data_IF_594347117002
#
_entry.id   IF_594347117002
#
_cell.length_a   1.000
_cell.length_b   1.000
_cell.length_c   1.000
_cell.angle_alpha   90.00
_cell.angle_beta   90.00
_cell.angle_gamma   90.00
#
_symmetry.space_group_name_H-M   'P 1'
#
loop_
_entity.id
_entity.type
_entity.pdbx_description
1 polymer ?
#
# COMPACT_ATOMS: atom_id res chain seq x y z
N UNK A 1 -23.37 1.06 12.01
CA UNK A 1 -23.56 2.58 11.81
C UNK A 1 -21.81 2.94 11.52
N UNK A 2 -21.01 3.42 12.23
CA UNK A 2 -19.38 4.10 11.65
C UNK A 2 -18.98 2.88 11.02
N UNK A 3 -19.29 1.41 10.78
CA UNK A 3 -18.13 0.86 9.53
C UNK A 3 -18.92 1.08 8.05
N UNK A 4 -20.20 1.57 8.06
CA UNK A 4 -20.72 2.28 6.85
C UNK A 4 -20.18 3.61 6.56
N UNK A 5 -20.02 4.70 7.31
CA UNK A 5 -19.28 5.56 7.48
C UNK A 5 -18.12 5.23 6.98
N UNK A 6 -17.26 4.45 7.34
CA UNK A 6 -15.88 4.51 6.72
C UNK A 6 -15.78 3.80 5.34
N UNK A 7 -16.60 3.09 5.10
CA UNK A 7 -16.51 2.40 3.75
C UNK A 7 -17.52 3.66 2.67
N UNK A 8 -18.41 4.25 3.16
CA UNK A 8 -19.00 5.80 2.44
C UNK A 8 -17.62 6.16 2.65
N UNK A 9 -16.52 6.55 3.23
CA UNK A 9 -15.50 7.79 2.54
C UNK A 9 -14.82 7.46 2.07
N UNK A 10 -14.08 5.73 2.34
CA UNK A 10 -13.27 5.35 1.25
C UNK A 10 -13.86 5.61 -0.37
N UNK A 11 -15.09 5.53 -1.00
CA UNK A 11 -15.82 5.82 -1.77
C UNK A 11 -15.63 7.32 -2.13
N UNK A 12 -15.99 7.61 -1.24
CA UNK A 12 -15.91 9.36 -1.41
C UNK A 12 -14.29 9.82 -1.85
N UNK A 13 -13.34 9.60 -1.04
CA UNK A 13 -12.30 9.96 -0.76
C UNK A 13 -11.49 8.85 -2.48
N UNK A 14 -11.98 8.12 -3.06
CA UNK A 14 -11.30 7.28 -4.03
C UNK A 14 -11.89 7.66 -5.64
N UNK A 15 -13.50 7.77 -5.24
CA UNK A 15 -13.81 8.44 -6.27
C UNK A 15 -13.89 9.96 -6.19
N UNK A 16 -13.23 10.87 -5.64
CA UNK A 16 -12.55 12.19 -6.04
C UNK A 16 -11.53 11.50 -6.49
N UNK A 17 -10.19 10.91 -5.93
CA UNK A 17 -9.32 11.12 -6.86
C UNK A 17 -9.24 10.19 -8.04
N UNK A 18 -10.29 9.37 -8.84
CA UNK A 18 -10.59 8.97 -9.91
C UNK A 18 -10.81 10.05 -11.14
N UNK A 19 -11.82 10.76 -10.15
CA UNK A 19 -12.03 11.72 -11.35
C UNK A 19 -11.15 12.76 -11.58
N UNK A 20 -10.13 13.43 -10.83
CA UNK A 20 -9.11 14.17 -10.60
C UNK A 20 -7.98 13.27 -11.54
N UNK A 21 -8.26 12.20 -11.57
CA UNK A 21 -6.89 11.31 -12.31
C UNK A 21 -7.63 11.45 -13.81
N UNK A 22 -8.89 11.08 -14.03
CA UNK A 22 -9.44 10.85 -15.57
C UNK A 22 -9.22 11.83 -16.08
N UNK A 23 -9.56 12.86 -15.49
CA UNK A 23 -9.63 14.29 -16.18
C UNK A 23 -7.93 14.83 -16.27
N UNK A 24 -6.74 14.69 -15.66
CA UNK A 24 -5.34 14.95 -16.02
C UNK A 24 -5.54 13.85 -17.27
N UNK A 25 -6.00 12.62 -17.16
CA UNK A 25 -5.42 11.71 -18.27
C UNK A 25 -6.00 12.18 -19.74
N UNK A 26 -7.32 12.75 -19.22
CA UNK A 26 -7.88 13.15 -20.93
C UNK A 26 -7.34 14.45 -21.05
N UNK A 27 -6.54 15.00 -20.18
CA UNK A 27 -6.46 16.47 -20.75
C UNK A 27 -4.47 16.50 -20.79
N UNK A 28 -3.93 15.60 -20.84
CA UNK A 28 -2.45 14.76 -21.12
C UNK A 28 -2.56 13.78 -22.09
N UNK A 29 -3.56 13.34 -22.76
CA UNK A 29 -3.45 12.44 -23.76
C UNK A 29 -2.05 12.33 -24.73
N UNK A 30 -1.93 12.97 -25.50
CA UNK A 30 -0.85 12.85 -25.91
C UNK A 30 0.61 12.13 -25.13
N UNK A 31 0.65 13.20 -24.26
CA UNK A 31 1.80 12.59 -22.85
C UNK A 31 2.23 11.32 -22.27
N UNK A 32 0.32 10.86 -22.46
CA UNK A 32 0.09 9.31 -22.19
C UNK A 32 0.77 8.68 -23.25
N UNK A 33 -0.12 8.92 -24.57
CA UNK A 33 0.70 8.22 -25.96
C UNK A 33 2.29 8.22 -25.64
N UNK A 34 2.82 8.89 -25.21
CA UNK A 34 4.41 8.78 -25.41
C UNK A 34 5.33 7.76 -24.48
N UNK A 35 4.58 7.24 -23.31
CA UNK A 35 5.24 6.50 -22.63
C UNK A 35 5.29 5.28 -22.86
N UNK A 36 6.80 4.75 -22.68
CA UNK A 36 6.93 3.51 -22.93
C UNK A 36 6.42 2.24 -22.72
N UNK A 37 5.47 2.45 -21.86
CA UNK A 37 4.98 1.27 -21.21
C UNK A 37 3.27 1.01 -22.14
N UNK A 38 3.24 -0.61 -22.55
CA UNK A 38 2.03 -0.57 -23.75
C UNK A 38 0.74 -1.18 -22.62
N UNK A 39 -0.41 -0.70 -22.47
CA UNK A 39 -1.11 -0.97 -21.80
C UNK A 39 -1.65 -2.14 -21.42
N UNK A 40 -1.95 -3.12 -22.72
CA UNK A 40 -1.81 -4.61 -22.48
C UNK A 40 -0.70 -4.98 -21.23
N UNK A 41 0.16 -4.68 -21.59
CA UNK A 41 1.31 -4.77 -20.60
C UNK A 41 0.98 -4.69 -19.51
N UNK A 42 0.53 -3.25 -18.93
CA UNK A 42 0.27 -2.42 -17.10
C UNK A 42 -1.04 -3.52 -17.45
N UNK A 43 -1.93 -3.49 -17.57
CA UNK A 43 -2.90 -4.12 -17.47
C UNK A 43 -2.75 -5.24 -16.63
N UNK A 44 -2.07 -6.33 -17.62
CA UNK A 44 -1.85 -7.98 -16.96
C UNK A 44 -0.75 -7.82 -15.71
N UNK A 45 0.57 -6.88 -15.70
CA UNK A 45 1.01 -6.63 -14.30
C UNK A 45 0.56 -6.22 -13.71
N UNK A 46 -0.76 -4.93 -13.96
CA UNK A 46 -0.69 -4.88 -12.45
C UNK A 46 -2.01 -5.62 -11.95
N UNK A 47 -2.61 -6.33 -13.12
CA UNK A 47 -3.39 -7.84 -12.58
C UNK A 47 -2.83 -8.59 -11.30
N UNK A 48 -1.51 -9.10 -11.85
CA UNK A 48 -0.69 -9.41 -11.46
C UNK A 48 -0.09 -9.50 -10.01
N UNK A 49 0.29 -8.17 -9.62
CA UNK A 49 0.85 -7.53 -9.01
C UNK A 49 -0.32 -7.50 -7.69
N UNK A 50 -1.35 -6.49 -7.88
CA UNK A 50 -2.63 -6.26 -7.01
C UNK A 50 -2.92 -8.00 -6.24
N UNK A 51 -3.02 -9.12 -7.86
CA UNK A 51 -3.75 -10.62 -6.87
C UNK A 51 -2.81 -11.36 -6.10
N UNK A 52 -1.11 -10.73 -6.17
CA UNK A 52 0.19 -11.28 -5.31
C UNK A 52 -0.63 -10.42 -3.88
N UNK A 53 -0.55 -9.00 -3.94
CA UNK A 53 -0.72 -8.43 -2.92
C UNK A 53 -2.01 -8.90 -1.82
N UNK A 54 -3.22 -9.51 -2.35
CA UNK A 54 -3.91 -10.05 -1.29
C UNK A 54 -3.33 -11.26 -0.45
N UNK A 55 -2.28 -12.07 -0.89
CA UNK A 55 -1.42 -12.75 -0.38
C UNK A 55 -0.25 -12.28 0.67
N UNK A 56 0.19 -11.10 0.76
CA UNK A 56 0.66 -10.59 1.49
C UNK A 56 2.08 -10.13 0.32
N UNK A 57 1.87 -10.13 -0.56
CA UNK A 57 3.46 -9.95 -0.89
C UNK A 57 3.59 -8.25 -1.56
N UNK A 58 4.31 -7.89 -1.18
CA UNK A 58 4.35 -6.34 -1.78
C UNK A 58 4.43 -5.96 -3.29
N UNK A 59 3.31 -5.09 -3.47
CA UNK A 59 3.13 -4.50 -4.73
C UNK A 59 4.34 -3.62 -5.11
N UNK A 60 4.81 -3.10 -3.99
CA UNK A 60 5.84 -1.88 -4.36
C UNK A 60 6.90 -2.63 -4.90
N UNK A 61 7.20 -3.60 -3.96
CA UNK A 61 8.69 -4.72 -4.28
C UNK A 61 8.39 -5.23 -5.99
N UNK A 62 7.53 -5.49 -6.16
CA UNK A 62 7.10 -6.29 -7.46
C UNK A 62 7.31 -5.11 -8.45
N UNK A 63 6.49 -3.85 -8.31
CA UNK A 63 6.58 -2.92 -9.27
C UNK A 63 7.63 -2.26 -9.66
N UNK A 64 8.52 -1.84 -8.12
CA UNK A 64 9.62 -1.51 -8.32
C UNK A 64 10.89 -2.39 -9.38
N UNK A 65 11.08 -3.97 -9.19
CA UNK A 65 11.64 -4.57 -9.94
C UNK A 65 11.21 -4.55 -11.37
N UNK A 66 10.08 -4.80 -11.23
CA UNK A 66 9.39 -4.75 -12.88
C UNK A 66 9.35 -3.69 -13.90
N UNK A 67 9.32 -2.57 -13.44
CA UNK A 67 9.02 -1.38 -14.21
C UNK A 67 10.53 -0.66 -14.58
N UNK A 68 11.35 -0.88 -13.99
CA UNK A 68 12.86 -0.51 -13.99
C UNK A 68 13.43 -1.70 -15.00
N UNK A 69 13.10 -3.05 -14.77
CA UNK A 69 13.96 -3.79 -15.63
C UNK A 69 13.26 -3.74 -17.06
N UNK A 70 11.52 -3.41 -17.16
CA UNK A 70 11.06 -3.22 -18.69
C UNK A 70 11.40 -1.62 -18.88
N UNK A 71 12.07 -1.04 -18.03
CA UNK A 71 11.87 0.48 -18.79
C UNK A 71 11.03 1.66 -18.46
N UNK A 72 9.76 0.87 -18.01
CA UNK A 72 8.73 1.95 -18.10
C UNK A 72 8.77 3.08 -17.54
N UNK A 73 9.71 3.31 -16.28
CA UNK A 73 9.29 4.45 -15.56
C UNK A 73 10.92 4.75 -15.12
N UNK A 74 11.08 5.55 -15.09
CA UNK A 74 12.54 6.63 -14.68
C UNK A 74 12.54 6.32 -13.08
N UNK A 75 13.74 6.02 -12.34
CA UNK A 75 13.36 6.42 -10.86
C UNK A 75 13.08 7.39 -10.27
N UNK A 76 13.17 8.70 -10.86
CA UNK A 76 12.69 10.26 -10.25
C UNK A 76 10.93 9.85 -10.47
N UNK A 77 10.77 9.12 -11.70
CA UNK A 77 8.92 9.51 -11.74
C UNK A 77 8.28 7.71 -10.93
N UNK A 78 9.18 6.96 -10.41
CA UNK A 78 9.12 5.79 -9.62
C UNK A 78 8.17 6.01 -8.71
N UNK A 79 8.26 6.67 -7.64
CA UNK A 79 7.99 6.33 -6.17
C UNK A 79 6.59 7.09 -6.59
N UNK A 80 5.96 7.70 -7.37
CA UNK A 80 5.06 8.33 -7.49
C UNK A 80 4.06 7.66 -8.20
N UNK A 81 4.33 7.18 -9.15
CA UNK A 81 3.73 5.91 -9.87
C UNK A 81 3.44 4.51 -9.29
N UNK A 82 4.19 3.98 -8.54
CA UNK A 82 3.55 3.33 -7.88
C UNK A 82 2.97 3.37 -6.75
N UNK A 83 2.80 5.05 -6.49
CA UNK A 83 1.65 5.46 -5.19
C UNK A 83 0.21 5.52 -6.20
N UNK A 84 0.52 6.15 -7.07
CA UNK A 84 -0.59 6.12 -8.01
C UNK A 84 -1.60 5.03 -8.21
N UNK A 85 -0.99 4.15 -8.60
CA UNK A 85 -1.06 2.95 -9.59
C UNK A 85 -2.34 2.04 -8.16
N UNK A 86 -1.67 2.01 -7.24
CA UNK A 86 -2.35 1.63 -5.98
C UNK A 86 -3.39 2.06 -5.20
N UNK A 87 -4.20 3.50 -5.85
CA UNK A 87 -5.08 4.18 -4.63
C UNK A 87 -6.57 3.16 -5.33
N UNK A 88 -6.56 3.10 -6.56
CA UNK A 88 -7.89 2.76 -7.11
C UNK A 88 -7.79 0.71 -6.35
N UNK A 89 -7.36 -0.07 -6.91
CA UNK A 89 -6.92 -1.56 -6.33
C UNK A 89 -7.01 -1.62 -4.70
N UNK A 90 -6.37 -0.66 -4.32
CA UNK A 90 -6.64 -0.70 -2.88
C UNK A 90 -7.56 -0.49 -2.17
N UNK A 91 -8.04 0.71 -2.88
CA UNK A 91 -9.59 1.21 -2.38
C UNK A 91 -11.14 0.19 -2.37
N UNK A 92 -10.25 -0.80 -3.39
CA UNK A 92 -11.45 -2.10 -3.94
C UNK A 92 -10.85 -3.69 -2.55
N UNK A 93 -9.85 -3.33 -2.53
CA UNK A 93 -9.18 -4.69 -1.20
C UNK A 93 -9.73 -3.83 -0.30
N UNK A 94 -9.61 -2.57 0.18
CA UNK A 94 -10.40 -2.60 1.16
C UNK A 94 -11.67 -2.68 1.91
N UNK A 95 -12.17 -2.43 0.72
CA UNK A 95 -13.39 -2.36 0.98
C UNK A 95 -14.13 -3.58 1.14
N UNK A 96 -13.34 -4.85 0.07
CA UNK A 96 -13.53 -6.55 0.41
C UNK A 96 -12.88 -6.38 1.43
N UNK A 97 -11.80 -6.46 2.65
CA UNK A 97 -11.54 -6.21 3.88
C UNK A 97 -12.52 -6.04 4.66
N UNK A 98 -12.74 -4.28 4.64
CA UNK A 98 -13.40 -4.24 5.49
C UNK A 98 -15.03 -4.35 5.88
N UNK A 99 -15.40 -5.36 4.84
CA UNK A 99 -16.66 -6.03 4.02
C UNK A 99 -16.58 -7.30 4.94
N UNK A 100 -15.34 -8.36 4.97
CA UNK A 100 -15.33 -9.57 4.68
C UNK A 100 -14.35 -10.16 6.26
N UNK A 101 -13.77 -9.31 6.87
CA UNK A 101 -12.83 -9.00 8.00
C UNK A 101 -13.65 -8.65 8.77
N UNK A 102 -13.82 -9.26 10.20
CA UNK A 102 -14.38 -8.99 11.21
C UNK A 102 -13.49 -8.07 12.06
N UNK A 103 -12.67 -7.05 11.73
CA UNK A 103 -11.99 -6.05 12.89
C UNK A 103 -12.74 -4.68 13.91
N UNK A 104 -12.04 -4.96 15.12
CA UNK A 104 -12.95 -3.87 15.79
C UNK A 104 -12.53 -2.46 15.84
N UNK A 105 -13.80 -1.67 15.75
CA UNK A 105 -13.65 -0.51 15.07
C UNK A 105 -12.93 0.39 16.03
N UNK A 106 -12.04 0.07 17.14
CA UNK A 106 -11.44 1.14 17.32
C UNK A 106 -10.02 1.06 17.21
N UNK A 107 -9.90 -0.50 16.96
CA UNK A 107 -8.14 -1.08 16.45
C UNK A 107 -8.19 -0.30 14.98
N UNK A 108 -9.46 -0.32 14.12
CA UNK A 108 -9.28 -0.27 12.75
C UNK A 108 -9.34 1.55 12.52
N UNK A 109 -9.58 2.29 13.56
CA UNK A 109 -9.91 3.69 13.90
C UNK A 109 -8.17 4.12 14.12
N UNK A 110 -7.99 3.69 14.69
CA UNK A 110 -6.86 4.77 15.43
C UNK A 110 -5.67 3.92 14.52
N UNK A 111 -5.70 2.20 13.44
CA UNK A 111 -4.53 2.30 12.66
C UNK A 111 -4.83 3.17 11.46
N UNK A 112 -5.88 3.63 11.00
CA UNK A 112 -5.95 4.19 9.81
C UNK A 112 -5.65 6.09 10.12
N UNK A 113 -6.42 6.42 11.40
CA UNK A 113 -5.50 7.76 11.57
C UNK A 113 -4.30 7.78 12.17
N UNK A 114 -3.74 6.68 12.48
CA UNK A 114 -2.37 6.50 12.51
C UNK A 114 -1.39 7.02 11.45
N UNK A 115 -1.75 6.08 9.84
CA UNK A 115 -1.58 6.02 9.22
C UNK A 115 -1.52 6.97 8.36
N UNK A 116 -2.94 7.61 8.22
CA UNK A 116 -2.66 8.79 7.36
C UNK A 116 -2.00 10.13 7.95
N UNK A 117 -1.65 10.43 9.41
CA UNK A 117 -1.17 11.58 10.04
C UNK A 117 0.39 10.80 9.85
N UNK A 118 0.69 9.91 10.00
CA UNK A 118 2.01 9.24 9.11
C UNK A 118 2.60 9.61 7.60
N UNK A 119 1.59 9.32 6.91
CA UNK A 119 1.48 9.65 5.62
C UNK A 119 1.73 10.97 5.36
N UNK A 120 1.15 12.02 6.20
CA UNK A 120 0.92 13.19 5.88
C UNK A 120 2.45 14.31 6.45
N UNK A 121 2.55 13.64 7.55
CA UNK A 121 3.72 14.24 7.79
C UNK A 121 5.09 13.47 7.70
N UNK A 122 5.25 12.65 7.61
CA UNK A 122 6.65 11.39 7.39
C UNK A 122 7.41 12.13 5.90
N UNK A 123 6.81 12.37 4.57
CA UNK A 123 7.64 12.88 3.65
C UNK A 123 8.85 14.17 4.34
N UNK A 124 8.64 14.67 5.05
CA UNK A 124 9.32 15.70 5.71
C UNK A 124 10.43 15.43 6.34
N UNK A 125 10.70 14.25 7.07
CA UNK A 125 11.29 13.41 7.70
C UNK A 125 11.91 13.03 7.01
N UNK A 126 11.70 11.94 5.83
CA UNK A 126 11.72 10.48 5.47
C UNK A 126 12.32 10.88 4.62
N UNK A 127 12.23 11.93 3.73
CA UNK A 127 12.71 12.34 2.76
C UNK A 127 14.60 12.83 2.66
N UNK A 128 14.61 13.01 4.12
CA UNK A 128 16.08 13.50 4.87
C UNK A 128 17.16 12.11 5.00
N UNK A 129 16.64 10.86 5.48
CA UNK A 129 16.86 9.42 5.50
C UNK A 129 18.16 9.32 4.01
N UNK A 130 19.08 8.73 4.25
CA UNK A 130 20.02 8.13 3.55
C UNK A 130 19.15 6.46 2.80
N UNK A 131 19.07 6.70 1.25
CA UNK A 131 18.51 5.50 0.90
C UNK A 131 19.21 4.25 1.42
N UNK A 132 20.16 4.45 1.33
CA UNK A 132 20.85 3.03 2.15
C UNK A 132 19.63 2.55 3.11
N UNK A 133 19.51 3.41 4.52
CA UNK A 133 19.16 3.23 5.37
C UNK A 133 17.47 2.60 5.53
N UNK A 134 16.83 3.60 4.25
CA UNK A 134 15.64 3.39 4.16
C UNK A 134 15.63 1.48 3.48
N UNK A 135 16.14 0.90 2.34
CA UNK A 135 16.48 0.08 1.56
C UNK A 135 16.76 -1.06 2.93
N UNK A 136 17.54 -0.89 3.36
CA UNK A 136 17.98 -1.80 4.18
C UNK A 136 17.02 -2.30 5.55
N UNK A 137 16.13 -1.28 6.05
CA UNK A 137 14.65 -1.51 6.94
C UNK A 137 14.07 -2.38 6.44
N UNK A 138 13.62 -2.04 4.96
CA UNK A 138 12.63 -2.57 4.05
C UNK A 138 12.83 -3.90 3.76
N UNK A 139 14.28 -4.28 3.21
CA UNK A 139 14.85 -5.20 3.07
C UNK A 139 14.43 -6.19 4.11
N UNK A 140 15.18 -5.92 5.65
CA UNK A 140 14.72 -6.83 7.09
C UNK A 140 13.08 -7.30 6.88
N UNK A 141 12.57 -6.10 7.10
CA UNK A 141 11.19 -6.39 6.71
C UNK A 141 10.69 -7.44 6.12
N UNK A 142 10.76 -7.13 4.72
CA UNK A 142 9.96 -8.31 3.89
C UNK A 142 10.93 -9.23 3.84
N UNK A 143 11.80 -9.33 4.38
CA UNK A 143 12.91 -10.77 4.64
C UNK A 143 11.62 -11.39 5.89
N UNK A 144 11.55 -10.87 6.83
CA UNK A 144 10.95 -11.05 7.92
C UNK A 144 10.03 -11.88 7.85
N UNK A 145 8.91 -10.65 7.01
CA UNK A 145 7.64 -11.08 6.68
C UNK A 145 7.32 -12.28 5.37
N UNK A 146 8.46 -12.05 4.84
CA UNK A 146 7.97 -13.38 3.54
C UNK A 146 8.36 -14.63 4.70
N UNK A 147 9.43 -14.93 5.25
CA UNK A 147 9.80 -16.03 6.51
C UNK A 147 7.93 -16.51 7.34
N UNK A 148 7.70 -15.11 7.64
CA UNK A 148 6.65 -15.29 9.04
C UNK A 148 5.40 -16.45 7.53
N UNK A 149 5.44 -15.74 6.50
CA UNK A 149 4.20 -16.00 5.87
C UNK A 149 4.46 -17.76 5.19
N UNK A 150 5.69 -17.87 4.72
CA UNK A 150 5.91 -19.28 4.41
C UNK A 150 6.10 -19.86 5.44
N UNK A 151 6.33 -19.57 6.83
CA UNK A 151 6.02 -20.19 8.00
C UNK A 151 4.85 -21.20 8.43
N UNK A 152 3.85 -19.40 8.19
CA UNK A 152 2.68 -19.84 8.21
C UNK A 152 1.69 -21.15 7.23
N UNK A 153 1.93 -21.00 6.21
CA UNK A 153 1.87 -21.54 4.95
C UNK A 153 2.28 -23.14 5.37
N UNK A 154 3.14 -23.43 5.80
CA UNK A 154 3.86 -24.97 6.52
C UNK A 154 3.46 -25.09 7.33
N UNK A 155 2.67 -24.23 8.43
CA UNK A 155 2.00 -25.06 9.38
C UNK A 155 3.23 -25.09 10.85
N UNK A 156 4.22 -23.96 10.62
CA UNK A 156 5.49 -23.88 11.63
C UNK A 156 4.95 -23.23 12.67
N UNK A 157 4.46 -21.78 12.01
CA UNK A 157 3.34 -21.33 12.89
C UNK A 157 2.35 -21.18 13.12
N UNK A 158 1.16 -20.98 14.08
CA UNK A 158 -0.29 -20.60 14.17
C UNK A 158 -0.09 -19.51 12.70
N UNK A 159 -0.61 -19.51 11.80
CA UNK A 159 -1.28 -19.34 10.54
C UNK A 159 -1.85 -17.48 10.64
N UNK A 160 -2.95 -17.41 12.04
CA UNK A 160 -3.50 -16.91 11.97
C UNK A 160 -3.93 -16.43 13.09
N UNK A 161 -3.79 -15.22 13.99
CA UNK A 161 -4.52 -15.09 15.45
C UNK A 161 -5.93 -14.91 15.42
N UNK A 162 -6.33 -15.42 16.57
CA UNK A 162 -8.13 -15.27 16.74
C UNK A 162 -8.56 -13.93 17.26
N UNK A 163 -7.39 -12.84 17.79
CA UNK A 163 -8.01 -11.78 18.16
C UNK A 163 -7.96 -10.85 16.73
N UNK A 164 -9.56 -10.35 17.19
CA UNK A 164 -10.30 -9.44 15.98
C UNK A 164 -9.85 -8.03 16.21
N UNK A 165 -9.39 -7.43 17.76
CA UNK A 165 -8.99 -6.47 18.49
C UNK A 165 -8.55 -6.05 19.08
N UNK A 166 -7.47 -4.79 19.20
CA UNK A 166 -6.15 -4.68 19.99
C UNK A 166 -6.28 -3.56 21.11
N UNK A 167 -5.98 -3.66 22.04
CA UNK A 167 -6.22 -3.08 23.59
C UNK A 167 -4.96 -3.09 24.26
N UNK A 168 -4.65 -1.69 24.95
CA UNK A 168 -3.57 -1.27 25.91
C UNK A 168 -2.19 -0.70 24.44
N UNK A 169 -1.40 -1.70 24.96
CA UNK A 169 0.04 -1.23 24.60
C UNK A 169 -0.16 -2.03 23.13
N UNK A 170 -0.57 -2.62 22.85
CA UNK A 170 -0.36 -3.61 21.50
C UNK A 170 -1.27 -2.76 20.58
N UNK A 171 -2.16 -1.77 21.12
CA UNK A 171 -3.17 -0.76 20.30
C UNK A 171 -2.12 0.42 19.85
N UNK A 172 -1.49 0.95 20.73
CA UNK A 172 -0.31 2.02 20.94
C UNK A 172 0.46 1.59 20.07
N UNK A 173 1.19 -0.11 20.19
CA UNK A 173 2.25 -0.30 19.20
C UNK A 173 1.65 -0.25 17.56
N UNK A 174 0.43 -1.10 17.33
CA UNK A 174 0.28 -1.04 15.89
C UNK A 174 0.12 0.68 15.54
N UNK A 175 -0.66 1.40 16.48
CA UNK A 175 -0.66 2.51 15.72
C UNK A 175 0.64 3.27 15.29
N UNK A 176 2.08 3.11 16.09
CA UNK A 176 2.74 3.61 16.11
C UNK A 176 3.86 3.12 14.68
N UNK A 177 3.44 2.00 14.64
CA UNK A 177 3.86 1.15 13.53
C UNK A 177 3.20 1.30 12.13
N UNK A 178 1.99 1.78 12.01
CA UNK A 178 1.51 2.33 11.22
C UNK A 178 1.47 3.88 11.11
N UNK A 179 1.44 4.81 11.76
CA UNK A 179 2.12 5.59 11.18
C UNK A 179 3.68 5.84 10.77
N UNK A 180 4.55 5.43 11.11
CA UNK A 180 5.98 4.61 10.33
C UNK A 180 5.62 4.27 9.34
N UNK A 181 4.87 3.19 8.89
CA UNK A 181 4.42 2.92 7.47
C UNK A 181 3.83 3.74 6.71
N UNK A 182 2.91 4.79 7.03
CA UNK A 182 2.14 5.66 6.50
C UNK A 182 3.30 6.61 5.34
N UNK A 183 4.03 7.11 6.87
CA UNK A 183 5.05 8.11 6.67
C UNK A 183 6.48 7.34 5.50
N UNK A 184 7.02 6.20 5.31
CA UNK A 184 7.44 5.38 4.34
C UNK A 184 7.09 5.03 2.99
N UNK A 185 5.42 4.86 2.89
CA UNK A 185 4.90 4.77 2.00
C UNK A 185 4.72 6.37 0.45
N UNK A 186 5.29 7.08 1.00
CA UNK A 186 5.43 8.47 0.23
C UNK A 186 6.89 8.40 -0.25
N UNK A 187 7.77 7.41 -0.06
CA UNK A 187 8.80 7.35 -0.64
C UNK A 187 9.44 5.94 -1.22
N UNK A 188 7.98 5.60 -1.59
CA UNK A 188 8.30 3.78 -2.56
C UNK A 188 8.88 2.90 -1.57
N UNK A 189 8.07 2.90 -0.21
CA UNK A 189 7.82 1.48 0.27
C UNK A 189 6.22 1.17 0.42
N UNK A 190 5.97 0.34 -0.27
CA UNK A 190 4.51 -0.28 0.58
C UNK A 190 4.39 -0.59 1.95
N UNK A 191 3.28 -0.98 2.39
CA UNK A 191 2.72 -0.96 3.46
C UNK A 191 2.48 -2.65 3.60
N UNK A 192 2.73 -3.58 2.62
CA UNK A 192 2.23 -4.90 2.28
C UNK A 192 3.07 -5.85 3.05
N UNK A 193 3.04 -6.24 4.05
CA UNK A 193 4.39 -7.39 4.46
C UNK A 193 3.50 -7.56 5.79
#
# INVERSE_FOLDING_TARGET
MVRYILLTMVVIVNGYFATVFIRDLLKHKQEFKEEPADSKWLALSSFIIFFLSTFGISDFAIGTVLYQKAKWVSMKKLPGTLNTECVIPVAVMALSYITGISVGIKTLLVCIICQVIGAYLGPRFVVKLPEKTIKVFVGIGLIIASLLIVAGQLKLIPSNGTATELYGWKLILAGFLLFVYGALNNIGIGSYA
#
